data_IF_594263083486
#
_entry.id   IF_594263083486
#
_cell.length_a   1.000
_cell.length_b   1.000
_cell.length_c   1.000
_cell.angle_alpha   90.00
_cell.angle_beta   90.00
_cell.angle_gamma   90.00
#
_symmetry.space_group_name_H-M   'P 1'
#
loop_
_entity.id
_entity.type
_entity.pdbx_description
1 polymer ?
#
# COMPACT_ATOMS: atom_id res chain seq x y z
N UNK A 1 28.82 18.89 -6.92
CA UNK A 1 27.91 18.34 -7.51
C UNK A 1 27.91 17.61 -8.64
N UNK A 2 27.71 16.32 -8.43
CA UNK A 2 28.06 15.42 -9.12
C UNK A 2 26.84 14.54 -9.55
N UNK A 3 26.02 14.68 -9.39
CA UNK A 3 24.37 14.64 -9.50
C UNK A 3 23.85 14.89 -10.88
N UNK A 4 23.57 16.66 -10.79
CA UNK A 4 24.00 17.15 -12.34
C UNK A 4 24.83 16.82 -13.42
N UNK A 5 25.84 16.84 -13.09
CA UNK A 5 26.99 16.12 -14.27
C UNK A 5 26.98 14.48 -14.73
N UNK A 6 26.13 13.59 -13.64
CA UNK A 6 25.83 12.34 -14.66
C UNK A 6 24.40 12.73 -15.22
N UNK A 7 23.30 13.54 -14.35
CA UNK A 7 22.19 13.87 -15.29
C UNK A 7 22.80 14.20 -16.40
N UNK A 8 23.42 15.10 -16.92
CA UNK A 8 23.08 15.78 -18.10
C UNK A 8 24.33 14.66 -19.03
N UNK A 9 24.99 13.84 -18.66
CA UNK A 9 25.75 12.67 -19.25
C UNK A 9 24.63 11.12 -19.73
N UNK A 10 23.47 11.33 -18.80
CA UNK A 10 22.82 10.18 -18.72
C UNK A 10 23.59 9.03 -17.91
N UNK A 11 24.71 9.46 -17.41
CA UNK A 11 25.26 8.07 -16.93
C UNK A 11 24.72 7.77 -15.42
N UNK A 12 24.19 6.30 -16.10
CA UNK A 12 23.69 5.46 -14.61
C UNK A 12 24.05 3.70 -14.88
N UNK A 13 24.28 3.21 -14.07
CA UNK A 13 24.27 1.52 -14.07
C UNK A 13 23.08 0.74 -14.00
N UNK A 14 23.27 -0.40 -14.45
CA UNK A 14 22.25 -1.21 -14.17
C UNK A 14 22.35 -2.19 -12.86
N UNK A 15 21.55 -2.25 -11.91
CA UNK A 15 22.02 -3.21 -11.01
C UNK A 15 21.66 -4.67 -11.58
N UNK A 16 22.24 -5.99 -11.23
CA UNK A 16 21.81 -7.74 -11.85
C UNK A 16 20.52 -7.70 -11.94
N UNK A 17 19.95 -7.42 -11.23
CA UNK A 17 18.56 -7.86 -11.11
C UNK A 17 17.45 -7.42 -12.43
N UNK A 18 17.93 -6.74 -12.85
CA UNK A 18 17.07 -5.69 -14.12
C UNK A 18 17.24 -6.81 -15.16
N UNK A 19 16.29 -7.26 -15.90
CA UNK A 19 15.66 -7.77 -16.74
C UNK A 19 16.36 -7.22 -18.44
N UNK A 20 17.37 -8.11 -19.19
CA UNK A 20 17.53 -7.78 -20.36
C UNK A 20 16.61 -6.68 -21.29
N UNK A 21 15.38 -7.31 -21.56
CA UNK A 21 14.38 -5.79 -22.07
C UNK A 21 14.10 -4.56 -21.16
N UNK A 22 13.85 -4.76 -20.24
CA UNK A 22 14.24 -3.62 -19.25
C UNK A 22 15.33 -2.68 -19.43
N UNK A 23 16.02 -3.42 -19.21
CA UNK A 23 17.76 -2.68 -19.80
C UNK A 23 17.35 -1.67 -21.16
N UNK A 24 16.92 -2.63 -22.09
CA UNK A 24 16.60 -1.87 -23.46
C UNK A 24 16.34 -0.98 -23.60
N UNK A 25 14.74 -0.91 -23.16
CA UNK A 25 13.44 -0.07 -22.46
C UNK A 25 14.41 1.06 -21.99
N UNK A 26 14.91 0.88 -20.86
CA UNK A 26 15.82 2.36 -19.80
C UNK A 26 16.79 2.85 -20.31
N UNK A 27 17.23 2.44 -21.41
CA UNK A 27 18.03 3.07 -21.93
C UNK A 27 18.29 3.87 -23.45
N UNK A 28 16.95 3.36 -24.07
CA UNK A 28 15.99 4.61 -24.82
C UNK A 28 15.44 5.31 -24.40
N UNK A 29 14.46 5.47 -23.31
CA UNK A 29 13.99 6.46 -22.62
C UNK A 29 14.89 7.13 -21.65
N UNK A 30 16.24 7.16 -21.09
CA UNK A 30 17.34 7.94 -20.18
C UNK A 30 18.44 8.48 -21.77
N UNK A 31 17.57 8.97 -22.31
CA UNK A 31 18.45 9.63 -23.58
C UNK A 31 18.81 11.03 -23.61
N UNK A 32 20.21 11.65 -23.53
CA UNK A 32 20.15 13.42 -23.09
C UNK A 32 19.75 14.33 -24.22
N UNK A 33 19.44 13.28 -25.27
CA UNK A 33 18.73 14.18 -26.71
C UNK A 33 17.49 13.71 -26.55
N UNK A 34 16.76 15.20 -26.59
CA UNK A 34 15.66 14.70 -26.78
C UNK A 34 14.67 13.93 -27.76
N UNK A 35 15.16 14.69 -29.38
CA UNK A 35 14.95 14.03 -30.22
C UNK A 35 15.37 12.45 -30.87
N UNK A 36 16.36 12.26 -30.06
CA UNK A 36 16.67 10.54 -29.78
C UNK A 36 15.92 9.81 -29.16
N UNK A 37 14.91 10.20 -28.72
CA UNK A 37 14.57 9.47 -27.39
C UNK A 37 13.06 8.64 -27.88
N UNK A 38 13.05 7.54 -27.10
CA UNK A 38 12.07 6.96 -27.81
C UNK A 38 10.58 7.09 -27.39
N UNK A 39 10.04 7.08 -28.90
CA UNK A 39 8.23 8.09 -28.60
C UNK A 39 7.77 6.78 -27.63
N UNK A 40 6.43 7.74 -27.52
CA UNK A 40 5.22 6.96 -26.48
C UNK A 40 4.97 5.53 -27.64
N UNK A 41 4.37 6.33 -29.40
CA UNK A 41 3.93 4.76 -29.69
C UNK A 41 5.30 3.65 -29.53
N UNK A 42 6.05 3.84 -29.81
CA UNK A 42 7.42 2.97 -29.77
C UNK A 42 7.36 1.95 -28.60
N UNK A 43 7.48 2.98 -27.17
CA UNK A 43 7.46 2.33 -26.10
C UNK A 43 6.12 0.53 -25.54
N UNK A 44 5.20 1.76 -25.95
CA UNK A 44 3.85 0.59 -26.28
C UNK A 44 3.98 -0.53 -27.27
N UNK A 45 5.19 -0.11 -28.34
CA UNK A 45 5.45 -1.61 -29.27
C UNK A 45 6.11 -2.30 -28.10
N UNK A 46 6.94 -1.83 -27.36
CA UNK A 46 8.28 -2.76 -27.08
C UNK A 46 7.64 -4.22 -25.81
N UNK A 47 8.48 -5.03 -26.15
CA UNK A 47 8.52 -6.43 -25.41
C UNK A 47 8.51 -6.64 -23.89
N UNK A 48 9.28 -5.63 -23.94
CA UNK A 48 9.13 -5.26 -21.81
C UNK A 48 7.78 -4.96 -21.45
N UNK A 49 7.09 -4.39 -22.44
CA UNK A 49 5.85 -3.47 -21.71
C UNK A 49 5.01 -4.36 -21.80
N UNK A 50 4.87 -4.90 -23.20
CA UNK A 50 3.51 -5.35 -23.48
C UNK A 50 3.47 -7.10 -22.75
N UNK A 51 4.24 -7.35 -22.48
CA UNK A 51 4.45 -8.78 -21.18
C UNK A 51 3.68 -8.38 -19.80
N UNK A 52 2.09 -9.07 -20.67
CA UNK A 52 1.47 -8.89 -18.97
C UNK A 52 0.32 -7.41 -18.81
N UNK A 53 1.03 -6.47 -20.05
CA UNK A 53 0.24 -5.34 -19.99
C UNK A 53 -1.33 -4.93 -20.29
N UNK A 54 -2.10 -5.19 -19.12
CA UNK A 54 -3.53 -4.70 -19.26
C UNK A 54 -3.34 -3.02 -19.13
N UNK A 55 -4.04 -2.48 -20.59
CA UNK A 55 -4.08 -0.82 -19.93
C UNK A 55 -4.86 -0.60 -19.38
N UNK A 56 -4.75 0.31 -18.20
CA UNK A 56 -5.92 0.66 -17.64
C UNK A 56 -7.07 1.53 -17.65
N UNK A 57 -8.19 1.30 -17.51
CA UNK A 57 -9.27 1.64 -18.29
C UNK A 57 -9.23 3.01 -18.67
N UNK A 58 -8.90 4.05 -17.73
CA UNK A 58 -8.18 5.14 -17.67
C UNK A 58 -7.32 6.33 -18.95
N UNK A 59 -7.41 4.90 -19.72
CA UNK A 59 -6.48 4.85 -20.86
C UNK A 59 -6.94 4.35 -22.21
N UNK A 60 -8.46 4.14 -21.95
CA UNK A 60 -9.53 3.83 -22.97
C UNK A 60 -9.98 4.89 -23.50
N UNK A 61 -9.67 5.81 -24.18
CA UNK A 61 -10.32 7.02 -24.56
C UNK A 61 -11.79 7.41 -25.46
N UNK A 62 -11.46 5.57 -25.82
CA UNK A 62 -12.68 5.73 -27.19
C UNK A 62 -14.01 4.31 -26.72
N UNK A 63 -14.45 4.67 -25.72
CA UNK A 63 -15.66 4.28 -25.61
C UNK A 63 -16.43 5.07 -24.48
N UNK A 64 -17.64 5.42 -25.40
CA UNK A 64 -18.03 6.40 -24.59
C UNK A 64 -19.10 5.60 -23.47
N UNK A 65 -18.42 6.42 -22.15
CA UNK A 65 -19.11 5.43 -20.77
C UNK A 65 -20.55 5.39 -21.26
N UNK A 66 -21.01 5.11 -21.21
CA UNK A 66 -22.70 4.61 -21.10
C UNK A 66 -22.51 4.13 -19.79
N UNK A 67 -22.68 5.10 -19.14
CA UNK A 67 -23.45 5.50 -17.85
C UNK A 67 -23.95 3.86 -17.27
N UNK A 68 -23.55 2.90 -16.52
CA UNK A 68 -24.47 2.73 -15.02
C UNK A 68 -22.83 2.96 -13.92
N UNK A 69 -22.92 4.05 -14.07
CA UNK A 69 -22.52 4.82 -12.54
C UNK A 69 -23.99 5.00 -12.04
N UNK A 70 -24.48 4.16 -11.47
CA UNK A 70 -25.44 4.14 -10.26
C UNK A 70 -24.62 5.24 -8.97
N UNK A 71 -23.65 6.41 -9.54
CA UNK A 71 -24.00 7.24 -8.57
C UNK A 71 -25.16 8.36 -8.53
N UNK A 72 -25.91 7.83 -7.74
CA UNK A 72 -26.99 8.73 -7.03
C UNK A 72 -26.00 9.61 -5.63
N UNK A 73 -25.43 10.42 -6.55
CA UNK A 73 -25.37 11.76 -5.73
C UNK A 73 -26.40 12.23 -5.41
N UNK A 74 -27.33 11.85 -4.62
CA UNK A 74 -28.27 12.39 -3.76
C UNK A 74 -27.80 13.26 -2.38
N UNK A 75 -27.67 14.18 -2.59
CA UNK A 75 -27.61 15.10 -1.08
C UNK A 75 -28.28 14.69 0.00
N UNK A 76 -27.56 13.94 0.96
CA UNK A 76 -28.50 13.28 2.11
C UNK A 76 -28.02 13.44 3.21
N UNK A 77 -28.52 14.44 3.86
CA UNK A 77 -28.09 15.00 5.26
C UNK A 77 -27.80 13.33 6.41
N UNK A 78 -27.18 13.71 7.12
CA UNK A 78 -26.13 13.11 8.43
C UNK A 78 -27.84 12.60 9.19
N UNK A 79 -27.61 10.90 8.67
CA UNK A 79 -28.28 10.06 10.24
C UNK A 79 -27.25 9.07 9.76
N UNK A 80 -26.70 8.83 11.15
CA UNK A 80 -26.11 7.96 11.53
C UNK A 80 -26.58 6.54 11.17
N UNK A 81 -26.96 5.93 10.52
CA UNK A 81 -26.90 4.53 10.36
C UNK A 81 -25.90 3.94 10.68
N UNK A 82 -25.77 2.97 12.11
CA UNK A 82 -24.59 1.78 12.48
C UNK A 82 -24.29 0.99 11.94
N UNK A 83 -24.18 0.75 10.43
CA UNK A 83 -23.33 -0.09 9.96
C UNK A 83 -21.97 -0.74 10.43
N UNK A 84 -21.75 -1.90 10.82
CA UNK A 84 -20.78 -2.22 11.11
C UNK A 84 -19.69 -2.06 10.29
N UNK A 85 -18.11 -1.28 9.86
CA UNK A 85 -17.37 -1.11 8.72
C UNK A 85 -17.28 -2.79 7.98
N UNK A 86 -17.50 -3.01 7.05
CA UNK A 86 -17.12 -4.08 6.05
C UNK A 86 -15.52 -4.60 5.64
N UNK A 87 -15.12 -3.48 5.87
CA UNK A 87 -13.16 -3.61 5.51
C UNK A 87 -12.37 -2.16 6.56
N UNK A 88 -11.14 -2.57 6.66
CA UNK A 88 -10.77 -1.54 8.02
C UNK A 88 -10.04 -1.05 7.49
N UNK A 89 -9.52 0.39 8.05
CA UNK A 89 -9.43 2.04 7.37
C UNK A 89 -8.55 1.85 6.39
N UNK A 90 -8.38 2.07 5.30
CA UNK A 90 -7.93 2.46 4.34
C UNK A 90 -6.39 3.30 4.95
N UNK A 91 -5.56 3.03 4.35
CA UNK A 91 -3.95 3.91 5.20
C UNK A 91 -3.40 4.34 3.89
N UNK A 92 -3.45 5.19 3.49
CA UNK A 92 -2.39 6.03 2.00
C UNK A 92 -0.98 5.34 2.84
N UNK A 93 0.04 5.31 1.40
CA UNK A 93 1.48 5.49 2.13
C UNK A 93 2.22 6.06 2.50
N UNK A 94 1.49 7.48 2.79
CA UNK A 94 2.26 8.63 3.91
C UNK A 94 1.36 8.17 5.15
N UNK A 95 -0.23 7.64 5.34
CA UNK A 95 -0.34 7.59 7.15
C UNK A 95 0.52 6.33 7.02
N UNK A 96 0.56 5.12 5.79
CA UNK A 96 1.16 4.12 6.61
C UNK A 96 2.74 4.45 7.18
N UNK A 97 3.39 5.05 6.83
CA UNK A 97 4.73 5.81 6.90
C UNK A 97 4.53 6.41 8.38
N UNK A 98 4.04 7.22 8.28
CA UNK A 98 3.73 8.11 9.75
C UNK A 98 3.33 7.10 10.57
N UNK A 99 2.34 6.38 10.20
CA UNK A 99 1.82 5.63 11.99
C UNK A 99 2.72 4.39 12.00
N UNK A 100 3.56 3.99 11.26
CA UNK A 100 3.98 2.49 11.62
C UNK A 100 5.61 2.74 11.91
N UNK A 101 6.13 4.26 11.73
CA UNK A 101 7.66 4.44 11.87
C UNK A 101 7.77 5.04 13.19
N UNK A 102 7.94 4.43 14.29
CA UNK A 102 8.73 4.54 15.37
C UNK A 102 9.84 6.21 15.62
N UNK A 103 10.21 6.48 14.20
CA UNK A 103 11.06 7.68 14.19
C UNK A 103 10.04 8.76 14.09
N UNK A 104 8.62 8.60 13.96
CA UNK A 104 7.55 9.80 14.03
C UNK A 104 7.22 9.87 14.94
N UNK A 105 6.60 8.84 15.92
CA UNK A 105 6.50 8.95 17.38
C UNK A 105 7.59 9.27 18.11
N UNK A 106 7.06 10.79 18.78
CA UNK A 106 7.83 11.06 20.07
C UNK A 106 7.67 10.49 21.34
N UNK A 107 6.73 9.67 21.71
CA UNK A 107 5.92 9.50 22.69
C UNK A 107 7.24 8.37 23.47
N UNK A 108 8.03 7.93 22.84
CA UNK A 108 8.93 7.22 23.65
C UNK A 108 10.06 7.89 24.36
N UNK A 109 10.10 9.39 23.45
CA UNK A 109 11.02 10.37 24.57
C UNK A 109 10.55 10.32 25.77
N UNK A 110 9.48 10.45 26.58
CA UNK A 110 8.82 10.30 27.25
C UNK A 110 8.20 9.53 28.53
N UNK A 111 8.60 7.85 27.67
CA UNK A 111 8.24 6.81 28.14
C UNK A 111 9.49 6.29 28.96
N UNK A 112 9.61 5.92 30.58
CA UNK A 112 10.72 4.82 31.21
C UNK A 112 10.88 3.74 30.32
N UNK A 113 9.47 3.06 30.14
CA UNK A 113 9.91 1.13 29.42
C UNK A 113 9.60 1.46 27.96
N UNK A 114 10.95 1.32 26.39
CA UNK A 114 10.24 1.41 25.47
C UNK A 114 8.80 -0.19 25.69
N UNK A 115 7.95 0.86 24.77
CA UNK A 115 6.93 -0.32 24.53
C UNK A 115 7.30 -1.28 22.89
N UNK A 116 7.79 -1.82 22.65
CA UNK A 116 7.53 -2.95 21.68
C UNK A 116 6.42 -3.19 21.02
N UNK A 117 6.01 -2.23 20.18
CA UNK A 117 4.90 -3.13 18.97
C UNK A 117 5.71 -3.82 18.01
N UNK A 118 4.93 -5.17 17.82
CA UNK A 118 5.12 -5.76 16.73
C UNK A 118 4.21 -5.43 15.85
N UNK A 119 4.39 -5.36 14.53
CA UNK A 119 4.03 -5.17 13.11
C UNK A 119 3.83 -6.33 12.33
N UNK A 120 3.09 -6.72 12.12
CA UNK A 120 3.00 -8.36 10.98
C UNK A 120 2.04 -7.75 9.81
N UNK A 121 2.20 -8.47 8.56
CA UNK A 121 1.58 -8.49 7.64
C UNK A 121 0.46 -9.26 6.98
N UNK A 122 -0.57 -9.34 6.58
CA UNK A 122 -1.32 -10.85 6.19
C UNK A 122 -1.97 -10.07 4.89
N UNK A 123 -2.24 -11.36 3.71
CA UNK A 123 -3.03 -11.68 2.66
C UNK A 123 -4.24 -11.69 2.88
N UNK A 124 -4.59 -12.08 3.84
CA UNK A 124 -5.89 -12.55 4.55
C UNK A 124 -6.97 -11.61 4.78
N UNK A 125 -8.66 -12.02 4.25
CA UNK A 125 -9.41 -10.89 4.38
C UNK A 125 -9.25 -10.63 6.27
N UNK A 126 -9.62 -9.41 6.65
CA UNK A 126 -9.86 -8.80 7.62
C UNK A 126 -10.58 -9.44 8.52
N UNK A 127 -11.84 -9.95 8.18
CA UNK A 127 -12.50 -11.37 8.65
C UNK A 127 -12.02 -12.21 9.24
N UNK A 128 -11.00 -13.14 8.39
CA UNK A 128 -10.58 -14.20 8.88
C UNK A 128 -9.34 -14.02 9.54
N UNK A 129 -8.55 -12.68 9.61
CA UNK A 129 -7.48 -12.51 10.11
C UNK A 129 -8.11 -12.36 12.00
N UNK A 130 -9.60 -11.64 11.89
CA UNK A 130 -10.35 -11.37 13.64
C UNK A 130 -10.03 -12.49 13.76
N UNK A 131 -11.04 -13.64 13.17
CA UNK A 131 -11.43 -15.02 13.72
C UNK A 131 -10.33 -15.73 14.01
N UNK A 132 -9.42 -15.42 13.34
CA UNK A 132 -8.19 -16.37 13.55
C UNK A 132 -7.67 -15.92 15.03
N UNK A 133 -6.90 -14.25 15.40
CA UNK A 133 -6.89 -14.28 16.51
C UNK A 133 -7.77 -14.22 17.36
N UNK A 134 -8.83 -14.07 17.64
CA UNK A 134 -10.03 -14.77 18.71
C UNK A 134 -9.72 -16.06 18.76
N UNK A 135 -9.40 -16.98 17.87
CA UNK A 135 -9.60 -18.54 18.44
C UNK A 135 -8.34 -19.00 18.79
N UNK A 136 -6.97 -18.46 18.35
CA UNK A 136 -5.80 -18.30 19.22
C UNK A 136 -5.74 -18.06 20.32
N UNK A 137 -6.25 -16.51 20.49
CA UNK A 137 -6.46 -16.06 21.86
C UNK A 137 -7.42 -16.62 23.20
N UNK A 138 -8.86 -17.70 22.66
CA UNK A 138 -9.11 -18.27 23.31
C UNK A 138 -8.58 -19.45 23.64
N UNK A 139 -7.99 -20.13 23.05
CA UNK A 139 -6.94 -21.32 23.21
C UNK A 139 -5.48 -20.92 24.18
N UNK A 140 -5.16 -19.49 24.09
CA UNK A 140 -4.74 -19.39 25.12
C UNK A 140 -5.19 -18.58 26.67
N UNK A 141 -6.40 -19.35 26.74
CA UNK A 141 -7.28 -18.68 27.53
C UNK A 141 -7.12 -17.52 28.24
N UNK A 142 -7.38 -16.86 27.25
CA UNK A 142 -6.91 -14.75 27.41
C UNK A 142 -8.62 -14.53 27.18
N UNK A 143 -9.19 -13.50 27.61
CA UNK A 143 -10.28 -13.04 27.61
C UNK A 143 -10.46 -11.58 26.51
N UNK A 144 -11.10 -12.03 25.16
CA UNK A 144 -11.07 -11.28 23.94
C UNK A 144 -12.37 -10.55 24.04
N UNK A 145 -12.04 -9.36 23.43
CA UNK A 145 -13.71 -8.74 23.35
C UNK A 145 -13.08 -7.34 22.06
N UNK A 146 -14.36 -7.44 21.21
CA UNK A 146 -13.81 -6.97 19.66
C UNK A 146 -14.64 -5.51 20.31
N UNK A 147 -13.99 -4.93 19.75
CA UNK A 147 -14.21 -3.06 19.56
C UNK A 147 -15.04 -3.01 18.41
N UNK A 148 -15.08 -1.97 17.88
CA UNK A 148 -15.62 -1.10 16.61
C UNK A 148 -14.60 -0.85 15.51
N UNK A 149 -14.37 -0.82 14.49
CA UNK A 149 -12.86 -0.29 14.01
C UNK A 149 -12.17 -1.59 13.43
N UNK A 150 -12.40 -3.30 13.35
CA UNK A 150 -11.69 -3.64 13.39
C UNK A 150 -10.69 -4.02 14.21
N UNK A 151 -10.82 -3.55 15.66
CA UNK A 151 -9.80 -3.87 16.71
C UNK A 151 -10.66 -4.74 17.97
N UNK A 152 -9.29 -5.59 18.68
CA UNK A 152 -9.32 -6.20 19.29
C UNK A 152 -8.93 -6.01 20.71
N UNK A 153 -9.66 -6.11 21.85
CA UNK A 153 -8.15 -5.97 22.91
C UNK A 153 -8.77 -7.22 23.72
N UNK A 154 -7.55 -8.19 23.90
CA UNK A 154 -6.90 -9.30 24.68
C UNK A 154 -6.50 -8.60 26.14
N UNK A 155 -6.91 -9.82 27.20
CA UNK A 155 -6.64 -9.68 28.86
C UNK A 155 -6.19 -11.27 29.07
N UNK A 156 -4.92 -11.30 29.57
CA UNK A 156 -4.52 -12.47 30.19
C UNK A 156 -4.95 -12.47 31.72
N UNK A 157 -5.36 -13.54 31.71
CA UNK A 157 -5.72 -13.74 34.10
C UNK A 157 -3.91 -13.82 34.25
N UNK A 158 -4.08 -12.87 35.19
CA UNK A 158 -2.87 -12.73 36.16
C UNK A 158 -2.98 -13.80 37.32
N UNK A 159 -2.12 -15.27 36.67
CA UNK A 159 -2.11 -15.94 38.06
C UNK A 159 -0.65 -15.76 38.39
N UNK A 160 -0.60 -14.93 39.10
CA UNK A 160 0.89 -14.90 39.94
C UNK A 160 1.26 -15.71 40.80
N UNK A 161 2.46 -16.22 40.73
CA UNK A 161 2.72 -16.84 42.17
C UNK A 161 3.32 -15.98 43.18
N UNK A 162 2.11 -15.98 44.43
CA UNK A 162 2.79 -15.10 45.70
C UNK A 162 4.14 -15.44 45.88
#
# INVERSE_FOLDING_TARGET
MNMYRKIFKADFEFSPWFSPESKRLISKLVVVNPDRRISIPAIMRTPWLRKNFKPPLALRIDEPICSQSNNNEEDVDWEETETPPISPKFFNALEFISSMSFGFDLSSLFESKRKLQSVCTSRSSATEVMEKIETVTKEMNMKVTRTKDFKVKMEGKTEGRK
#
